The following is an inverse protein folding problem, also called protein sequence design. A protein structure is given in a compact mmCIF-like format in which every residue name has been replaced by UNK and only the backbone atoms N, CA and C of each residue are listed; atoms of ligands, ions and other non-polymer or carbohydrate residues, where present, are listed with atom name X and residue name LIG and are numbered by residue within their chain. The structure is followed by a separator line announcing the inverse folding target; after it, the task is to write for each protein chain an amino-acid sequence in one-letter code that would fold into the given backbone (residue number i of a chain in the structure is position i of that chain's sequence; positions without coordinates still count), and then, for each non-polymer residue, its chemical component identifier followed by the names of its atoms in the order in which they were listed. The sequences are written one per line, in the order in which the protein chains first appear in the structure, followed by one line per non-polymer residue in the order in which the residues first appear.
data_IF_435497060064
#
_entry.id   IF_435497060064
#
_cell.length_a   1.000
_cell.length_b   1.000
_cell.length_c   1.000
_cell.angle_alpha   90.00
_cell.angle_beta   90.00
_cell.angle_gamma   90.00
#
_symmetry.space_group_name_H-M   'P 1'
#
loop_
_entity.id
_entity.type
_entity.pdbx_description
1 polymer ?
#
# COMPACT_ATOMS: atom_id res chain seq x y z
N UNK A 1 13.91 1.54 25.00
CA UNK A 1 12.76 2.02 26.12
C UNK A 1 11.73 0.89 25.34
N UNK A 2 11.13 1.03 23.89
CA UNK A 2 10.28 0.29 23.28
C UNK A 2 10.30 -1.00 23.65
N UNK A 3 11.31 -1.87 23.57
CA UNK A 3 11.86 -3.75 23.79
C UNK A 3 11.21 -4.03 25.70
N UNK A 4 12.16 -2.87 26.04
CA UNK A 4 11.55 -3.61 27.86
C UNK A 4 9.87 -3.20 27.55
N UNK A 5 9.43 -2.19 27.27
CA UNK A 5 7.68 -2.20 27.03
C UNK A 5 7.27 -3.19 26.39
N UNK A 6 6.97 -3.74 25.68
CA UNK A 6 6.76 -4.50 24.74
C UNK A 6 6.98 -6.11 25.51
N UNK A 7 8.17 -6.37 26.11
CA UNK A 7 8.19 -7.52 26.86
C UNK A 7 7.59 -7.65 28.18
N UNK A 8 7.26 -6.76 28.80
CA UNK A 8 6.08 -5.90 30.07
C UNK A 8 4.83 -6.38 29.86
N UNK A 9 4.32 -5.46 28.61
CA UNK A 9 3.35 -5.87 27.64
C UNK A 9 3.02 -7.37 27.76
N UNK A 10 3.47 -8.35 27.12
CA UNK A 10 3.39 -9.55 26.68
C UNK A 10 3.39 -10.64 28.27
N UNK A 11 4.24 -10.12 28.93
CA UNK A 11 4.42 -11.22 30.58
C UNK A 11 3.06 -10.60 31.71
N UNK A 12 2.42 -9.25 31.14
CA UNK A 12 1.35 -8.54 31.57
C UNK A 12 0.04 -9.51 31.13
N UNK A 13 0.07 -10.07 29.79
CA UNK A 13 -0.90 -10.21 29.14
C UNK A 13 -0.70 -11.95 29.17
N UNK A 14 0.37 -12.85 29.66
CA UNK A 14 0.34 -13.89 30.15
C UNK A 14 -0.05 -14.19 31.43
N UNK A 15 0.23 -13.64 32.11
CA UNK A 15 -0.21 -13.68 33.57
C UNK A 15 -1.48 -13.23 33.40
N UNK A 16 -2.22 -12.71 32.79
CA UNK A 16 -4.01 -12.33 32.93
C UNK A 16 -4.40 -13.47 32.11
N UNK A 17 -3.95 -13.93 31.29
CA UNK A 17 -5.07 -14.89 30.75
C UNK A 17 -4.49 -16.93 31.30
N UNK A 18 -3.14 -16.45 32.19
CA UNK A 18 -2.74 -18.09 32.54
C UNK A 18 -3.66 -17.81 34.31
N UNK A 19 -3.98 -16.54 35.00
CA UNK A 19 -4.96 -16.58 36.19
C UNK A 19 -6.64 -16.52 35.73
N UNK A 20 -6.85 -16.11 34.91
CA UNK A 20 -8.30 -15.88 34.47
C UNK A 20 -8.58 -16.39 32.55
N UNK A 21 -8.28 -17.71 32.52
CA UNK A 21 -8.38 -18.30 31.58
C UNK A 21 -10.50 -17.97 30.99
N UNK A 22 -10.84 -17.60 31.88
CA UNK A 22 -12.52 -17.78 30.97
C UNK A 22 -12.31 -16.07 30.65
N UNK A 23 -11.47 -15.37 29.96
CA UNK A 23 -11.44 -14.65 29.20
C UNK A 23 -11.43 -14.86 28.08
N UNK A 24 -10.30 -15.84 27.79
CA UNK A 24 -10.59 -16.75 26.37
C UNK A 24 -11.78 -17.07 25.99
N UNK A 25 -12.32 -18.02 27.60
CA UNK A 25 -13.46 -19.29 27.10
C UNK A 25 -14.95 -18.46 26.61
N UNK A 26 -14.54 -17.22 27.16
CA UNK A 26 -15.89 -16.54 26.91
C UNK A 26 -16.43 -15.89 25.30
N UNK A 27 -15.30 -15.92 24.77
CA UNK A 27 -15.04 -15.70 23.59
C UNK A 27 -15.07 -16.98 22.26
N UNK A 28 -14.90 -18.14 22.91
CA UNK A 28 -15.21 -19.01 22.04
C UNK A 28 -16.82 -18.94 21.38
N UNK A 29 -17.33 -19.37 20.18
CA UNK A 29 -18.44 -19.90 19.69
C UNK A 29 -19.14 -20.98 19.92
N UNK A 30 -18.42 -22.04 20.57
CA UNK A 30 -18.65 -23.02 20.74
C UNK A 30 -17.93 -23.51 22.20
N UNK A 31 -19.56 -23.88 22.96
CA UNK A 31 -19.09 -24.32 24.42
C UNK A 31 -18.10 -25.72 24.49
N UNK A 32 -16.89 -25.64 25.05
CA UNK A 32 -15.95 -26.25 25.17
C UNK A 32 -16.23 -27.14 27.01
N UNK A 33 -16.93 -28.10 26.53
CA UNK A 33 -17.58 -28.56 28.30
C UNK A 33 -16.26 -29.50 28.28
N UNK A 34 -15.30 -28.85 28.91
CA UNK A 34 -13.80 -29.33 29.43
C UNK A 34 -13.53 -29.17 30.54
N UNK A 35 -13.84 -30.55 31.32
CA UNK A 35 -13.68 -30.54 32.83
C UNK A 35 -12.17 -30.83 33.00
N UNK A 36 -12.03 -29.36 33.11
CA UNK A 36 -10.39 -29.71 33.19
C UNK A 36 -9.63 -29.89 34.91
N UNK A 37 -10.23 -30.02 35.83
CA UNK A 37 -10.20 -30.41 37.04
C UNK A 37 -11.38 -31.72 37.62
N UNK A 38 -10.99 -32.78 36.95
CA UNK A 38 -11.01 -33.96 37.48
C UNK A 38 -9.68 -34.81 37.95
N UNK A 39 -10.21 -35.76 39.11
CA UNK A 39 -8.75 -36.66 39.43
C UNK A 39 -8.18 -37.31 37.91
N UNK A 40 -8.92 -37.89 37.23
CA UNK A 40 -8.29 -38.57 36.02
C UNK A 40 -7.43 -37.57 35.40
N UNK A 41 -7.15 -36.37 35.13
CA UNK A 41 -7.00 -35.58 34.12
C UNK A 41 -5.43 -35.37 35.38
N UNK A 42 -5.48 -34.74 36.56
CA UNK A 42 -3.95 -34.86 37.48
C UNK A 42 -3.20 -35.44 37.52
N UNK A 43 -3.89 -36.51 37.72
CA UNK A 43 -3.43 -38.00 37.67
C UNK A 43 -2.33 -38.52 35.97
N UNK A 44 -2.90 -38.60 35.24
CA UNK A 44 -1.98 -37.76 34.08
C UNK A 44 -1.32 -37.34 33.79
N UNK A 45 -1.45 -36.18 34.21
CA UNK A 45 -0.18 -34.92 34.04
C UNK A 45 0.64 -35.38 35.04
N UNK A 46 0.58 -36.17 36.23
CA UNK A 46 1.44 -36.60 37.05
C UNK A 46 2.16 -37.06 36.31
N UNK A 47 1.94 -38.41 35.68
CA UNK A 47 2.16 -39.80 34.90
C UNK A 47 3.53 -38.97 34.66
N UNK A 48 2.86 -38.42 33.26
CA UNK A 48 3.88 -37.63 32.47
C UNK A 48 4.85 -36.88 32.86
N UNK A 49 4.60 -36.31 34.07
CA UNK A 49 5.94 -35.60 34.68
C UNK A 49 6.97 -36.55 35.32
N UNK A 50 6.14 -37.57 35.73
CA UNK A 50 6.94 -38.53 36.63
C UNK A 50 7.85 -39.15 35.33
N UNK A 51 7.26 -39.76 34.24
CA UNK A 51 7.62 -40.14 33.25
C UNK A 51 9.35 -40.10 32.77
N UNK A 52 8.70 -38.38 32.33
CA UNK A 52 9.57 -37.52 31.13
C UNK A 52 10.87 -37.24 32.55
N UNK A 53 10.31 -37.48 33.68
CA UNK A 53 11.52 -36.79 34.85
C UNK A 53 12.42 -38.53 35.00
N UNK A 54 11.69 -39.39 34.96
CA UNK A 54 12.39 -40.54 34.91
C UNK A 54 13.54 -40.82 33.89
N UNK A 55 12.70 -40.35 32.40
CA UNK A 55 13.56 -40.66 31.02
C UNK A 55 14.46 -40.05 31.02
N UNK A 56 14.70 -38.24 31.71
CA UNK A 56 15.75 -37.93 32.08
C UNK A 56 16.47 -38.16 32.75
N UNK A 57 16.56 -38.63 33.99
CA UNK A 57 17.30 -39.09 35.04
C UNK A 57 18.21 -40.41 34.56
N UNK A 58 17.29 -40.96 33.68
CA UNK A 58 18.22 -42.25 33.16
C UNK A 58 19.47 -41.54 32.01
N UNK A 59 18.85 -40.26 31.26
CA UNK A 59 19.62 -39.18 30.17
C UNK A 59 20.92 -38.97 30.45
N UNK A 60 20.70 -37.99 32.27
CA UNK A 60 21.66 -37.41 32.91
C UNK A 60 23.06 -37.84 32.70
N UNK A 61 23.50 -38.94 32.66
CA UNK A 61 24.68 -39.67 32.42
C UNK A 61 25.57 -39.33 30.95
N UNK A 62 24.67 -39.43 30.09
CA UNK A 62 24.63 -38.92 28.48
C UNK A 62 25.02 -37.57 28.19
N UNK A 63 24.14 -37.16 29.05
CA UNK A 63 23.74 -35.26 28.43
C UNK A 63 24.68 -34.42 29.57
N UNK A 64 25.76 -35.37 30.05
CA UNK A 64 27.04 -34.68 31.05
C UNK A 64 27.74 -33.73 29.88
N UNK A 65 28.21 -32.84 30.43
CA UNK A 65 28.59 -32.16 29.16
C UNK A 65 30.05 -32.03 29.20
N UNK A 66 30.68 -33.21 28.08
CA UNK A 66 31.56 -33.00 27.60
C UNK A 66 32.29 -32.13 27.21
N UNK A 67 33.75 -31.71 27.08
CA UNK A 67 34.71 -30.76 26.55
C UNK A 67 34.67 -30.71 25.70
N UNK A 68 33.68 -30.85 24.46
CA UNK A 68 33.29 -31.12 22.91
C UNK A 68 32.53 -29.58 22.47
N UNK A 69 33.70 -28.85 21.48
CA UNK A 69 33.51 -27.66 20.64
C UNK A 69 31.49 -28.07 20.35
N UNK A 70 30.85 -27.18 20.85
CA UNK A 70 29.34 -27.41 20.20
C UNK A 70 29.07 -26.84 18.97
N UNK A 71 29.04 -27.57 18.10
CA UNK A 71 28.80 -27.31 16.77
C UNK A 71 27.14 -26.48 16.42
N UNK A 72 27.47 -25.31 16.65
CA UNK A 72 26.86 -24.29 16.20
C UNK A 72 25.86 -24.32 14.76
N UNK A 73 24.74 -25.53 14.90
CA UNK A 73 24.24 -25.31 13.57
C UNK A 73 23.31 -24.43 13.56
N UNK A 74 22.65 -23.24 14.54
CA UNK A 74 22.62 -21.89 14.25
C UNK A 74 23.24 -20.81 12.93
N UNK A 75 24.65 -21.27 13.22
CA UNK A 75 25.26 -20.29 11.82
C UNK A 75 25.06 -20.94 10.91
N UNK A 76 24.43 -22.33 10.40
CA UNK A 76 23.77 -22.50 9.32
C UNK A 76 22.61 -22.16 8.72
N UNK A 77 21.54 -21.44 9.96
CA UNK A 77 20.49 -20.54 9.64
C UNK A 77 20.95 -19.46 9.66
N UNK A 78 21.52 -18.51 10.52
CA UNK A 78 21.59 -17.61 10.97
C UNK A 78 22.85 -16.34 9.76
N UNK A 79 23.55 -16.91 9.55
CA UNK A 79 24.12 -16.12 7.97
C UNK A 79 23.69 -16.45 6.70
N UNK A 80 23.32 -17.35 6.22
CA UNK A 80 22.79 -17.11 4.69
C UNK A 80 21.34 -16.58 4.86
N UNK A 81 20.20 -16.50 6.23
CA UNK A 81 19.31 -15.43 6.28
C UNK A 81 19.56 -14.36 6.16
N UNK A 82 20.93 -13.69 6.68
CA UNK A 82 20.85 -12.37 6.46
C UNK A 82 21.56 -12.07 5.52
N UNK A 83 22.44 -13.00 4.84
CA UNK A 83 22.54 -12.44 3.31
C UNK A 83 21.54 -12.66 2.59
N UNK A 84 20.96 -13.38 2.99
CA UNK A 84 19.74 -13.38 1.63
C UNK A 84 18.91 -11.82 1.92
N UNK A 85 18.37 -11.76 2.88
CA UNK A 85 17.63 -10.57 3.43
C UNK A 85 18.34 -9.16 2.94
N UNK A 86 19.52 -9.18 3.22
CA UNK A 86 20.62 -7.91 2.72
C UNK A 86 20.65 -7.81 1.03
N UNK A 87 20.55 -9.20 0.45
CA UNK A 87 20.62 -9.15 -1.23
C UNK A 87 19.03 -8.35 -1.45
N UNK A 88 18.15 -9.17 -0.82
CA UNK A 88 16.63 -8.92 -1.15
C UNK A 88 16.17 -7.23 -0.98
N UNK A 89 16.74 -6.78 -0.08
CA UNK A 89 16.59 -5.20 0.28
C UNK A 89 17.50 -4.84 -0.54
N UNK A 90 18.66 -5.19 -1.33
CA UNK A 90 19.13 -4.32 -1.90
C UNK A 90 18.99 -4.58 -3.16
N UNK A 91 18.16 -5.63 -3.64
CA UNK A 91 17.26 -5.80 -5.38
C UNK A 91 16.20 -4.72 -5.09
N UNK A 92 15.63 -4.91 -4.22
CA UNK A 92 14.46 -4.14 -3.79
C UNK A 92 14.53 -2.74 -4.00
N UNK A 93 15.49 -2.36 -3.46
CA UNK A 93 16.06 -0.81 -3.52
C UNK A 93 16.64 -0.46 -5.10
N UNK A 94 17.71 -0.96 -5.96
CA UNK A 94 17.77 -1.32 -6.79
C UNK A 94 16.61 -0.82 -8.41
N UNK A 95 15.43 -1.86 -7.59
CA UNK A 95 14.16 -1.94 -8.69
C UNK A 95 13.28 -0.89 -8.62
N UNK A 96 13.53 -0.16 -7.41
CA UNK A 96 12.73 1.01 -6.88
C UNK A 96 13.20 2.37 -7.16
N UNK A 97 14.78 2.20 -7.46
CA UNK A 97 15.57 3.11 -7.70
C UNK A 97 15.39 3.49 -9.34
N UNK A 98 15.71 2.03 -10.54
CA UNK A 98 15.24 1.78 -11.86
C UNK A 98 14.16 2.70 -12.26
N UNK A 99 12.68 2.22 -11.62
CA UNK A 99 11.82 2.52 -11.41
C UNK A 99 11.71 3.90 -11.79
N UNK A 100 12.18 5.05 -10.48
CA UNK A 100 12.17 6.43 -10.54
C UNK A 100 12.67 7.06 -11.40
N UNK A 101 14.02 6.79 -11.97
CA UNK A 101 14.81 6.97 -12.89
C UNK A 101 14.27 6.95 -14.20
N UNK A 102 13.40 5.47 -14.33
CA UNK A 102 13.08 5.65 -15.84
C UNK A 102 11.71 6.64 -15.72
N UNK A 103 11.09 6.75 -14.48
CA UNK A 103 9.86 7.61 -14.61
C UNK A 103 9.96 9.40 -14.68
N UNK A 104 11.29 9.71 -13.83
CA UNK A 104 11.96 11.18 -14.14
C UNK A 104 12.32 11.17 -15.31
N UNK A 105 12.78 10.38 -16.51
CA UNK A 105 12.79 10.20 -17.42
C UNK A 105 11.73 10.53 -18.57
N UNK A 106 10.61 9.84 -18.54
CA UNK A 106 9.57 9.93 -18.82
C UNK A 106 8.58 10.96 -18.73
N UNK A 107 8.48 11.90 -17.41
CA UNK A 107 8.37 13.09 -16.97
C UNK A 107 8.89 14.08 -17.80
N UNK A 108 10.05 14.16 -17.98
CA UNK A 108 10.64 14.99 -18.80
C UNK A 108 10.55 14.92 -20.50
N UNK A 109 10.27 14.39 -21.05
CA UNK A 109 9.70 13.61 -22.08
C UNK A 109 8.33 14.46 -22.22
N UNK A 110 7.02 14.45 -21.22
CA UNK A 110 5.72 14.41 -21.08
C UNK A 110 5.75 15.90 -20.51
N UNK A 111 6.56 16.49 -19.51
CA UNK A 111 6.59 17.92 -18.95
C UNK A 111 6.41 18.84 -19.81
N UNK A 112 7.07 18.78 -21.44
CA UNK A 112 6.55 20.44 -22.28
C UNK A 112 5.48 20.15 -22.84
N UNK A 113 4.34 18.93 -22.70
CA UNK A 113 2.90 18.93 -23.09
C UNK A 113 1.70 19.54 -22.08
N UNK A 114 2.46 19.03 -20.67
CA UNK A 114 1.64 19.54 -19.78
C UNK A 114 1.79 20.77 -18.94
N UNK A 115 2.98 21.85 -19.31
CA UNK A 115 3.42 22.88 -18.93
C UNK A 115 2.98 23.38 -20.09
N UNK A 116 2.23 23.53 -20.97
CA UNK A 116 1.75 24.12 -21.96
C UNK A 116 0.76 23.24 -23.04
N UNK A 117 -0.57 22.86 -22.50
CA UNK A 117 -1.39 21.77 -23.71
C UNK A 117 -1.67 23.15 -25.53
N UNK A 118 -1.38 24.05 -25.32
CA UNK A 118 -1.39 24.85 -27.10
C UNK A 118 -0.19 24.73 -27.59
N UNK A 119 0.99 24.14 -27.28
CA UNK A 119 2.46 23.94 -28.04
C UNK A 119 2.25 22.89 -29.00
N UNK A 120 0.99 22.10 -29.27
CA UNK A 120 0.54 21.41 -30.33
C UNK A 120 0.19 22.11 -31.65
N UNK A 121 -1.05 23.38 -31.12
CA UNK A 121 -1.44 24.65 -32.11
C UNK A 121 -0.57 25.57 -32.37
N UNK A 122 0.17 26.22 -31.30
CA UNK A 122 1.42 26.94 -31.69
C UNK A 122 2.15 26.48 -32.46
N UNK A 123 2.77 25.22 -32.88
CA UNK A 123 3.43 25.09 -33.87
C UNK A 123 3.32 25.58 -35.50
N UNK A 124 1.83 25.68 -35.65
CA UNK A 124 1.45 25.85 -37.08
C UNK A 124 0.73 26.82 -37.52
N UNK A 125 0.76 27.69 -36.06
CA UNK A 125 -0.01 28.88 -36.34
C UNK A 125 0.43 30.09 -36.46
N UNK A 126 0.75 31.12 -37.10
CA UNK A 126 1.62 32.27 -37.38
C UNK A 126 2.10 33.00 -36.54
N UNK A 127 0.80 33.56 -35.77
CA UNK A 127 0.23 34.47 -34.95
C UNK A 127 1.15 34.21 -33.85
N UNK A 128 1.38 32.62 -33.44
CA UNK A 128 1.32 31.97 -31.76
C UNK A 128 2.85 31.88 -32.13
N UNK A 129 3.68 31.78 -33.10
CA UNK A 129 5.01 31.57 -33.49
C UNK A 129 6.00 33.28 -33.38
N UNK A 130 5.74 34.42 -33.99
CA UNK A 130 6.40 35.45 -33.63
C UNK A 130 6.42 35.97 -32.26
N UNK A 131 5.66 35.08 -31.15
CA UNK A 131 5.73 35.87 -29.35
C UNK A 131 6.64 35.27 -28.90
N UNK A 132 7.30 34.53 -29.05
CA UNK A 132 8.76 33.42 -28.63
C UNK A 132 8.47 32.51 -27.81
N UNK A 133 9.42 31.73 -27.35
CA UNK A 133 9.34 30.21 -26.85
C UNK A 133 8.83 30.32 -25.15
N UNK A 134 7.82 29.49 -25.04
CA UNK A 134 7.08 30.00 -24.05
C UNK A 134 7.51 28.83 -22.93
N UNK A 135 8.03 29.18 -21.84
CA UNK A 135 8.27 28.19 -20.80
C UNK A 135 7.20 28.00 -19.47
N UNK A 136 6.12 28.82 -19.38
CA UNK A 136 4.73 28.59 -18.54
C UNK A 136 3.59 29.20 -19.51
N UNK A 137 2.31 28.42 -18.82
CA UNK A 137 1.13 28.69 -19.43
C UNK A 137 0.56 29.81 -19.11
N UNK A 138 0.53 31.09 -20.37
CA UNK A 138 -0.52 31.78 -19.68
C UNK A 138 -1.59 32.45 -20.08
N UNK A 139 -2.50 32.24 -19.27
CA UNK A 139 -3.60 32.51 -19.72
C UNK A 139 -4.28 33.60 -20.37
N UNK A 140 -3.56 34.68 -19.98
CA UNK A 140 -3.79 36.38 -20.43
C UNK A 140 -3.62 35.94 -22.32
N UNK A 141 -2.48 35.49 -22.49
CA UNK A 141 -1.83 35.31 -24.09
C UNK A 141 -3.10 34.48 -24.83
N UNK A 142 -3.95 33.59 -24.39
CA UNK A 142 -5.18 32.52 -24.88
C UNK A 142 -6.13 33.47 -25.60
N UNK A 143 -6.00 34.40 -24.50
CA UNK A 143 -7.72 35.00 -24.04
C UNK A 143 -7.76 35.70 -26.12
N UNK A 144 -8.95 35.68 -25.71
CA UNK A 144 -9.44 35.73 -27.15
C UNK A 144 -10.14 37.08 -27.02
N UNK A 145 -9.97 38.37 -27.90
CA UNK A 145 -10.95 39.39 -27.57
C UNK A 145 -12.21 39.12 -26.84
N UNK A 146 -12.66 39.70 -25.70
CA UNK A 146 -14.21 39.85 -25.18
C UNK A 146 -15.39 40.09 -26.55
N UNK A 147 -14.79 40.65 -27.48
CA UNK A 147 -15.52 41.39 -28.19
C UNK A 147 -16.24 40.05 -29.23
N UNK A 148 -14.75 39.92 -29.85
CA UNK A 148 -15.31 38.20 -30.87
C UNK A 148 -15.95 37.63 -30.67
N UNK A 149 -15.70 37.06 -29.09
CA UNK A 149 -16.43 36.24 -28.59
C UNK A 149 -18.14 36.47 -28.20
N UNK A 150 -18.04 37.61 -28.11
CA UNK A 150 -19.78 38.16 -27.69
C UNK A 150 -20.16 38.26 -29.47
N UNK A 151 -19.42 38.69 -30.27
CA UNK A 151 -19.89 39.47 -31.44
C UNK A 151 -20.52 37.70 -32.28
N UNK A 152 -19.64 36.71 -32.09
CA UNK A 152 -20.17 35.20 -32.24
C UNK A 152 -21.21 34.56 -31.95
N UNK A 153 -20.91 34.38 -31.02
CA UNK A 153 -22.38 34.44 -29.94
C UNK A 153 -23.61 34.71 -30.56
N UNK A 154 -23.71 35.89 -30.73
CA UNK A 154 -24.66 36.70 -30.87
C UNK A 154 -24.95 36.60 -32.74
N UNK A 155 -24.29 36.35 -33.27
CA UNK A 155 -24.18 35.79 -34.74
C UNK A 155 -24.89 34.20 -34.98
N UNK A 156 -24.43 33.35 -34.26
CA UNK A 156 -24.86 32.05 -34.22
C UNK A 156 -26.53 31.96 -33.43
N UNK A 157 -26.75 32.72 -32.85
CA UNK A 157 -27.99 32.78 -31.60
C UNK A 157 -28.96 33.18 -32.99
N UNK A 158 -28.54 34.46 -33.52
CA UNK A 158 -29.73 35.08 -34.67
C UNK A 158 -29.29 34.15 -35.84
N UNK A 159 -28.61 33.52 -36.57
CA UNK A 159 -28.79 32.32 -37.41
C UNK A 159 -29.05 31.50 -36.73
N UNK A 160 -29.93 30.87 -35.93
CA UNK A 160 -30.42 29.61 -34.98
C UNK A 160 -31.98 30.11 -35.07
N UNK A 161 -31.82 31.42 -34.30
CA UNK A 161 -33.60 32.17 -34.30
C UNK A 161 -33.86 32.30 -36.02
N UNK A 162 -33.33 32.79 -36.76
CA UNK A 162 -33.54 32.66 -38.24
C UNK A 162 -34.21 31.39 -38.72
N UNK A 163 -33.28 30.21 -38.74
CA UNK A 163 -33.12 29.03 -38.91
C UNK A 163 -34.80 28.58 -38.41
N UNK A 164 -34.84 28.68 -37.14
CA UNK A 164 -36.25 28.18 -36.40
C UNK A 164 -37.29 28.66 -36.68
N UNK A 165 -37.01 30.19 -37.18
CA UNK A 165 -38.12 30.89 -37.86
C UNK A 165 -38.67 30.48 -39.03
N UNK A 166 -37.65 30.29 -40.05
CA UNK A 166 -37.75 29.93 -41.33
C UNK A 166 -38.51 28.08 -40.91
N UNK A 167 -38.40 27.56 -40.31
CA UNK A 167 -39.16 26.18 -40.57
C UNK A 167 -40.56 26.28 -39.68
N UNK A 168 -40.78 26.88 -38.94
CA UNK A 168 -41.91 27.62 -38.29
C UNK A 168 -43.06 27.86 -38.98
N UNK A 169 -42.86 28.26 -40.21
CA UNK A 169 -43.65 29.28 -41.32
C UNK A 169 -44.11 28.24 -42.27
N UNK A 170 -43.36 27.03 -41.88
CA UNK A 170 -43.95 25.76 -43.02
C UNK A 170 -44.91 25.22 -42.52
N UNK A 171 -45.49 25.44 -41.14
CA UNK A 171 -46.02 24.17 -40.41
C UNK A 171 -47.51 25.26 -40.14
N UNK A 172 -47.73 26.67 -40.56
CA UNK A 172 -48.95 27.26 -40.43
C UNK A 172 -49.72 27.16 -41.52
N UNK A 173 -49.43 26.36 -42.77
CA UNK A 173 -50.57 26.36 -44.26
C UNK A 173 -51.55 25.21 -44.00
N UNK A 174 -51.62 24.64 -43.20
CA UNK A 174 -52.70 23.47 -42.74
C UNK A 174 -53.28 23.53 -41.64
N UNK A 175 -54.29 24.35 -41.28
CA UNK A 175 -55.08 24.84 -40.84
C UNK A 175 -56.03 25.10 -41.29
#
# INVERSE_FOLDING_TARGET
MNMKVAMGAAAFLCFMYGVAPKLLYANLPYASVCYSWTFANVVKHIQLFTAITAAFWILFPVIEPEEKVSLDVDWFYRKPLAAAVVILSKVAVRVRNDIRNQMRRAISYMLPYFRNPFLLVSRNTPVLNEMGPIKFYDENRYRFPIGVTALVSVLVFVLVASYVLYTNQGDGLFG
#
